data_IF_956786420454
#
_entry.id   IF_956786420454
#
_cell.length_a   1.000
_cell.length_b   1.000
_cell.length_c   1.000
_cell.angle_alpha   90.00
_cell.angle_beta   90.00
_cell.angle_gamma   90.00
#
_symmetry.space_group_name_H-M   'P 1'
#
loop_
_entity.id
_entity.type
_entity.pdbx_description
1 polymer ?
#
# COMPACT_ATOMS: atom_id res chain seq x y z
N UNK A 1 -12.80 -2.56 -12.68
CA UNK A 1 -12.04 -3.69 -11.54
C UNK A 1 -12.32 -3.01 -9.94
N UNK A 2 -11.99 -3.71 -8.98
CA UNK A 2 -11.39 -3.36 -7.90
C UNK A 2 -10.48 -3.90 -7.31
N UNK A 3 -9.49 -2.95 -6.79
CA UNK A 3 -8.38 -3.50 -6.11
C UNK A 3 -8.04 -3.03 -4.96
N UNK A 4 -7.96 -4.08 -4.27
CA UNK A 4 -7.50 -4.56 -2.62
C UNK A 4 -5.87 -4.60 -2.07
N UNK A 5 -5.52 -3.37 -1.53
CA UNK A 5 -3.88 -3.17 -1.10
C UNK A 5 -3.74 -3.62 -0.09
N UNK A 6 -3.58 -4.79 0.78
CA UNK A 6 -3.50 -4.73 1.76
C UNK A 6 -2.02 -5.16 2.11
N UNK A 7 -1.75 -4.87 3.80
CA UNK A 7 -0.29 -4.69 4.43
C UNK A 7 -0.86 -6.30 4.89
N UNK A 8 0.57 -6.82 4.99
CA UNK A 8 1.03 -7.83 5.79
C UNK A 8 0.30 -7.63 7.44
N UNK A 9 -0.18 -8.85 7.87
CA UNK A 9 -0.45 -9.25 8.96
C UNK A 9 1.12 -8.33 10.23
N UNK A 10 1.14 -8.54 11.30
CA UNK A 10 2.05 -8.37 12.32
C UNK A 10 2.87 -9.55 12.11
N UNK A 11 4.36 -9.24 12.31
CA UNK A 11 6.03 -9.49 11.58
C UNK A 11 6.56 -9.67 13.13
N UNK A 12 7.05 -10.62 13.40
CA UNK A 12 7.75 -11.31 14.29
C UNK A 12 9.38 -10.76 14.05
N UNK A 13 10.28 -10.68 14.84
CA UNK A 13 11.76 -10.48 14.42
C UNK A 13 12.25 -10.86 13.72
N UNK A 14 11.82 -12.49 13.01
CA UNK A 14 12.48 -13.34 11.91
C UNK A 14 11.92 -13.50 10.77
N UNK A 15 11.11 -12.42 10.85
CA UNK A 15 10.13 -11.74 9.62
C UNK A 15 8.94 -12.84 9.29
N UNK A 16 8.69 -13.90 10.08
CA UNK A 16 7.44 -14.58 9.85
C UNK A 16 6.39 -13.69 10.68
N UNK A 17 4.97 -14.04 10.34
CA UNK A 17 3.91 -13.64 11.26
C UNK A 17 3.96 -14.17 12.54
N UNK A 18 3.57 -13.44 13.26
CA UNK A 18 3.57 -13.35 14.99
C UNK A 18 2.23 -14.45 15.32
N UNK A 19 1.54 -14.95 16.47
CA UNK A 19 0.07 -15.32 16.69
C UNK A 19 -0.90 -14.58 16.22
N UNK A 20 -0.13 -12.77 16.44
CA UNK A 20 -1.34 -12.08 16.13
C UNK A 20 -1.59 -11.85 15.15
N UNK A 21 -0.37 -11.75 14.09
CA UNK A 21 -0.32 -11.99 12.56
C UNK A 21 -0.83 -12.58 11.49
N UNK A 22 -0.90 -13.69 12.66
CA UNK A 22 -1.92 -15.17 11.91
C UNK A 22 -3.16 -14.65 12.01
N UNK A 23 -3.79 -14.44 13.07
CA UNK A 23 -5.21 -13.88 13.16
C UNK A 23 -5.66 -12.87 12.40
N UNK A 24 -4.60 -11.76 12.32
CA UNK A 24 -4.75 -10.76 11.19
C UNK A 24 -5.17 -11.55 10.15
N UNK A 25 -4.40 -12.28 9.52
CA UNK A 25 -4.02 -13.19 8.46
C UNK A 25 -5.77 -13.92 8.20
N UNK A 26 -6.14 -14.86 9.17
CA UNK A 26 -7.18 -15.41 9.16
C UNK A 26 -8.51 -14.62 8.92
N UNK A 27 -8.82 -13.43 9.42
CA UNK A 27 -9.68 -11.92 9.43
C UNK A 27 -9.44 -11.66 8.63
N UNK A 28 -8.42 -10.93 7.33
CA UNK A 28 -8.24 -10.27 6.27
C UNK A 28 -8.86 -11.61 4.99
N UNK A 29 -8.22 -13.00 5.41
CA UNK A 29 -8.92 -13.79 4.53
C UNK A 29 -10.58 -13.85 4.34
N UNK A 30 -11.45 -14.13 5.49
CA UNK A 30 -12.52 -14.12 5.31
C UNK A 30 -12.95 -12.82 5.04
N UNK A 31 -12.45 -11.85 4.79
CA UNK A 31 -12.90 -10.53 4.11
C UNK A 31 -12.95 -10.78 2.64
N UNK A 32 -11.88 -11.13 2.23
CA UNK A 32 -11.38 -11.50 0.54
C UNK A 32 -12.30 -12.26 0.15
N UNK A 33 -12.76 -13.46 1.16
CA UNK A 33 -13.85 -14.12 0.36
C UNK A 33 -14.94 -13.50 0.67
N UNK A 34 -15.47 -12.92 1.82
CA UNK A 34 -16.94 -11.92 1.46
C UNK A 34 -17.05 -11.02 0.19
N UNK A 35 -15.64 -9.96 -0.18
CA UNK A 35 -15.19 -9.51 -1.20
C UNK A 35 -15.37 -10.15 -2.47
N UNK A 36 -15.50 -11.43 -2.96
CA UNK A 36 -15.33 -12.39 -4.04
C UNK A 36 -14.27 -12.54 -4.29
N UNK A 37 -13.02 -12.39 -4.01
CA UNK A 37 -11.66 -11.81 -4.80
C UNK A 37 -11.49 -12.99 -5.42
N UNK A 38 -11.07 -12.66 -7.14
CA UNK A 38 -10.95 -13.68 -8.13
C UNK A 38 -9.29 -13.67 -8.95
N UNK A 39 -8.91 -12.77 -7.93
CA UNK A 39 -7.32 -12.89 -8.30
C UNK A 39 -6.43 -12.71 -6.87
N UNK A 40 -5.06 -13.12 -6.71
CA UNK A 40 -4.30 -12.96 -6.08
C UNK A 40 -2.72 -12.57 -6.20
N UNK A 41 -2.36 -11.39 -5.42
CA UNK A 41 -1.00 -11.18 -5.74
C UNK A 41 -0.69 -10.94 -4.38
N UNK A 42 1.16 -10.86 -4.67
CA UNK A 42 1.40 -11.20 -3.13
C UNK A 42 2.94 -10.63 -3.61
N UNK A 43 3.44 -9.92 -2.21
CA UNK A 43 4.73 -9.63 -2.13
C UNK A 43 5.90 -10.74 -2.26
N UNK A 44 6.88 -10.39 -2.52
CA UNK A 44 8.22 -12.25 -2.19
C UNK A 44 8.30 -12.19 -1.08
N UNK A 45 7.96 -11.40 -0.32
CA UNK A 45 8.67 -10.92 1.70
C UNK A 45 7.75 -12.53 2.08
N UNK A 46 8.07 -12.94 2.97
CA UNK A 46 7.53 -14.12 3.54
C UNK A 46 6.20 -13.47 4.46
N UNK A 47 6.41 -12.34 5.46
CA UNK A 47 5.13 -12.06 5.91
C UNK A 47 4.22 -11.79 4.91
N UNK A 48 4.31 -11.25 4.24
CA UNK A 48 3.09 -11.08 2.65
C UNK A 48 2.23 -12.23 2.39
N UNK A 49 3.26 -12.82 2.10
CA UNK A 49 2.91 -14.61 1.50
C UNK A 49 2.22 -14.83 2.61
N UNK A 50 2.27 -15.24 3.41
CA UNK A 50 1.84 -15.80 4.94
C UNK A 50 0.57 -15.03 4.90
N UNK A 51 0.53 -13.69 5.01
CA UNK A 51 -0.93 -12.68 5.05
C UNK A 51 -2.12 -13.49 3.50
N UNK A 52 -1.44 -13.71 3.08
CA UNK A 52 -2.26 -13.96 1.42
C UNK A 52 -3.09 -15.42 1.90
N UNK A 53 -2.11 -16.57 2.78
CA UNK A 53 -2.40 -18.25 2.44
C UNK A 53 -3.75 -18.40 3.25
N UNK A 54 -4.50 -17.55 4.20
CA UNK A 54 -5.74 -18.18 4.58
C UNK A 54 -6.79 -17.40 3.19
N UNK A 55 -6.39 -16.66 2.54
CA UNK A 55 -7.35 -16.18 1.40
C UNK A 55 -7.49 -17.16 0.36
N UNK A 56 -5.84 -17.61 -0.04
CA UNK A 56 -5.65 -18.39 -1.14
C UNK A 56 -6.56 -19.90 -0.57
N UNK A 57 -6.56 -20.35 0.74
CA UNK A 57 -6.94 -20.83 0.95
C UNK A 57 -9.25 -21.21 1.34
N UNK A 58 -9.23 -20.13 1.31
CA UNK A 58 -10.58 -20.02 1.45
C UNK A 58 -11.43 -19.62 0.26
N UNK A 59 -10.82 -19.14 -1.03
CA UNK A 59 -11.22 -19.18 -2.45
C UNK A 59 -10.84 -20.12 -3.29
N UNK A 60 -9.99 -20.76 -2.95
CA UNK A 60 -9.29 -21.78 -3.85
C UNK A 60 -8.43 -21.48 -4.77
N UNK A 61 -7.63 -20.33 -4.93
CA UNK A 61 -6.99 -19.66 -5.26
C UNK A 61 -5.71 -19.43 -4.93
N UNK A 62 -4.31 -19.68 -6.09
CA UNK A 62 -2.98 -19.03 -5.52
C UNK A 62 -2.38 -17.81 -6.03
N UNK A 63 -1.55 -17.36 -5.10
CA UNK A 63 -1.12 -16.30 -5.22
C UNK A 63 0.41 -16.02 -6.03
N UNK A 64 -0.21 -14.62 -7.15
CA UNK A 64 1.00 -14.60 -7.99
C UNK A 64 1.98 -13.93 -7.10
N UNK A 65 3.44 -13.91 -7.48
CA UNK A 65 4.43 -13.13 -6.64
C UNK A 65 4.40 -12.04 -7.40
N UNK A 66 4.59 -10.64 -7.15
CA UNK A 66 4.80 -9.78 -7.92
C UNK A 66 6.12 -9.08 -7.49
N UNK A 67 7.69 -9.43 -7.66
CA UNK A 67 8.89 -9.10 -7.00
C UNK A 67 9.01 -7.40 -6.49
N UNK A 68 7.60 -6.53 -7.46
CA UNK A 68 8.17 -5.40 -7.40
C UNK A 68 7.16 -4.57 -6.21
N UNK A 69 6.30 -5.34 -5.79
CA UNK A 69 5.78 -5.05 -4.52
C UNK A 69 6.51 -5.34 -3.25
N UNK A 70 8.01 -5.48 -3.05
CA UNK A 70 8.15 -5.75 -1.96
C UNK A 70 8.57 -4.37 -1.34
N UNK A 71 8.80 -4.66 0.08
CA UNK A 71 8.59 -2.94 0.81
C UNK A 71 9.77 -2.19 0.47
N UNK A 72 10.00 -0.98 0.80
CA UNK A 72 10.54 0.09 0.62
C UNK A 72 11.81 -0.13 1.51
N UNK A 73 13.01 -0.06 1.55
CA UNK A 73 14.05 -0.71 1.96
C UNK A 73 14.87 0.77 2.80
N UNK A 74 16.18 0.40 2.37
CA UNK A 74 16.85 1.77 2.46
C UNK A 74 16.97 2.77 1.71
N UNK A 75 16.00 2.84 0.84
CA UNK A 75 15.70 4.00 -0.25
C UNK A 75 15.41 4.79 1.10
N UNK A 76 14.39 5.04 2.07
CA UNK A 76 13.29 5.34 2.83
C UNK A 76 14.49 6.01 3.90
N UNK A 77 15.80 5.64 4.08
CA UNK A 77 16.79 6.58 4.85
C UNK A 77 17.28 7.49 4.59
N UNK A 78 17.12 8.75 5.22
CA UNK A 78 17.41 10.06 5.38
C UNK A 78 19.13 10.72 6.54
N UNK A 79 19.65 11.57 6.14
CA UNK A 79 21.16 12.03 7.43
C UNK A 79 20.02 12.72 8.24
N UNK A 80 20.67 12.57 9.00
CA UNK A 80 20.38 13.35 10.46
C UNK A 80 21.13 14.60 10.51
N UNK A 81 21.20 15.56 11.24
CA UNK A 81 22.36 16.11 11.61
C UNK A 81 23.28 15.85 12.59
N UNK A 82 22.62 14.53 13.45
CA UNK A 82 24.09 13.90 14.61
C UNK A 82 24.83 13.21 13.91
N UNK A 83 24.26 12.59 12.50
CA UNK A 83 25.16 11.86 11.39
C UNK A 83 24.55 10.60 11.43
N UNK A 84 23.02 10.25 12.46
CA UNK A 84 22.96 8.97 12.22
C UNK A 84 21.79 8.86 10.94
N UNK A 85 20.95 7.70 10.64
CA UNK A 85 20.29 7.78 9.62
C UNK A 85 19.17 7.04 10.34
N UNK A 86 17.74 7.67 9.76
CA UNK A 86 16.43 7.83 10.25
C UNK A 86 15.89 7.41 8.72
N UNK A 87 14.48 6.90 9.18
CA UNK A 87 13.36 6.72 8.20
C UNK A 87 12.54 7.93 7.95
N UNK A 88 12.57 8.26 6.85
CA UNK A 88 11.88 9.76 6.49
C UNK A 88 10.15 9.24 6.91
N UNK A 89 9.61 8.11 7.11
CA UNK A 89 8.28 7.77 8.06
C UNK A 89 8.63 8.18 9.47
N UNK A 90 9.61 8.17 10.01
CA UNK A 90 9.95 8.65 11.54
C UNK A 90 10.22 10.18 11.57
N UNK A 91 10.18 10.68 10.87
CA UNK A 91 9.83 12.29 10.93
C UNK A 91 8.69 12.69 11.23
N UNK A 92 8.63 13.77 12.15
CA UNK A 92 7.78 14.15 12.31
C UNK A 92 6.78 14.91 11.21
N UNK A 93 5.37 14.73 11.60
CA UNK A 93 4.59 15.17 10.88
C UNK A 93 4.46 16.81 10.13
N UNK A 94 4.92 17.53 11.12
CA UNK A 94 4.81 19.25 11.12
C UNK A 94 6.09 19.11 9.95
N UNK A 95 7.26 18.52 10.35
CA UNK A 95 8.30 19.14 9.78
C UNK A 95 8.05 18.96 8.07
N UNK A 96 7.07 18.46 7.67
CA UNK A 96 6.70 17.93 6.14
C UNK A 96 5.59 19.21 5.77
N UNK A 97 4.97 19.82 6.90
CA UNK A 97 4.11 20.73 6.43
C UNK A 97 4.62 22.38 6.32
N UNK A 98 5.83 22.42 7.09
CA UNK A 98 6.39 23.70 7.75
C UNK A 98 7.14 24.38 6.29
N UNK A 99 7.31 25.76 6.80
CA UNK A 99 7.89 26.55 4.87
C UNK A 99 7.37 26.29 3.49
N UNK A 100 5.87 26.64 3.83
CA UNK A 100 5.24 26.14 2.77
C UNK A 100 5.60 24.70 1.88
N UNK A 101 5.98 23.64 2.53
CA UNK A 101 5.70 22.41 1.53
C UNK A 101 4.38 21.73 1.57
N UNK A 102 3.25 22.44 2.96
CA UNK A 102 2.23 22.24 2.10
C UNK A 102 1.62 22.01 0.77
N UNK A 103 2.03 23.63 0.46
CA UNK A 103 1.71 23.81 -1.00
C UNK A 103 2.44 22.92 -2.17
N UNK A 104 3.18 22.18 -1.58
CA UNK A 104 4.23 21.06 -3.02
C UNK A 104 3.18 20.46 -4.25
N UNK A 105 3.66 20.35 -5.18
CA UNK A 105 2.69 19.32 -6.36
C UNK A 105 3.48 18.15 -5.97
N UNK A 106 2.73 17.23 -6.84
CA UNK A 106 3.28 15.63 -6.76
C UNK A 106 4.68 15.46 -6.90
N UNK A 107 4.92 16.45 -8.19
CA UNK A 107 6.35 16.46 -8.60
C UNK A 107 7.98 17.26 -7.76
N UNK A 108 6.95 18.60 -6.77
CA UNK A 108 8.27 19.06 -6.19
C UNK A 108 8.02 18.47 -4.69
N UNK A 109 6.84 17.32 -4.28
CA UNK A 109 7.10 16.67 -2.89
C UNK A 109 8.86 16.21 -2.77
N UNK A 110 9.37 15.36 -4.21
CA UNK A 110 10.80 15.05 -3.36
C UNK A 110 11.64 16.38 -3.40
N UNK A 111 11.64 17.73 -3.65
CA UNK A 111 12.47 18.47 -2.97
C UNK A 111 11.79 18.87 -1.51
N UNK A 112 11.12 18.25 -1.00
CA UNK A 112 10.80 18.39 0.25
C UNK A 112 12.05 17.80 1.26
N UNK A 113 12.96 18.60 2.25
CA UNK A 113 13.81 18.12 3.14
C UNK A 113 14.36 16.95 2.99
N UNK A 114 14.26 16.44 4.06
CA UNK A 114 14.35 15.04 4.54
C UNK A 114 14.19 13.82 3.18
N UNK A 115 13.11 13.84 2.10
CA UNK A 115 12.75 13.11 1.54
C UNK A 115 13.66 13.63 0.16
N UNK A 116 14.29 14.87 -0.29
CA UNK A 116 15.19 14.73 -1.10
C UNK A 116 16.26 14.35 -0.60
N UNK A 117 17.11 13.77 0.43
CA UNK A 117 18.23 13.39 0.80
C UNK A 117 17.82 11.99 0.79
N UNK A 118 16.97 11.38 0.95
CA UNK A 118 16.97 9.80 0.55
C UNK A 118 16.69 9.59 -0.38
N UNK A 119 16.81 8.01 -0.88
CA UNK A 119 16.00 7.64 -1.96
C UNK A 119 14.88 7.35 -2.80
N UNK A 120 13.98 7.61 -1.90
CA UNK A 120 12.46 7.50 -2.17
C UNK A 120 12.00 7.90 -3.10
N UNK A 121 12.62 9.08 -3.93
CA UNK A 121 12.17 9.40 -5.19
C UNK A 121 12.22 8.41 -6.26
N UNK A 122 13.90 7.72 -6.64
CA UNK A 122 14.30 6.21 -6.95
C UNK A 122 12.88 5.23 -6.52
N UNK A 123 12.65 5.15 -5.62
CA UNK A 123 12.24 3.85 -4.83
C UNK A 123 10.17 3.88 -5.28
N UNK A 124 10.07 5.15 -5.55
CA UNK A 124 8.86 5.81 -5.96
C UNK A 124 8.68 5.62 -7.20
N UNK A 125 9.39 6.20 -8.25
CA UNK A 125 9.44 5.93 -9.83
C UNK A 125 9.62 4.63 -10.10
N UNK A 126 10.24 3.57 -9.50
CA UNK A 126 10.10 2.21 -9.60
C UNK A 126 8.83 1.29 -9.55
N UNK A 127 8.21 1.77 -8.23
CA UNK A 127 6.73 1.36 -7.85
C UNK A 127 6.09 1.59 -8.67
N UNK A 128 6.02 3.13 -9.32
CA UNK A 128 5.28 3.80 -10.54
C UNK A 128 5.30 3.23 -11.58
N UNK A 129 6.06 2.85 -12.23
CA UNK A 129 6.61 2.35 -13.53
C UNK A 129 6.15 0.77 -13.40
N UNK A 130 6.56 -0.30 -12.29
CA UNK A 130 5.65 -1.53 -12.25
C UNK A 130 4.58 -1.98 -11.97
N UNK A 131 4.21 -0.94 -11.16
CA UNK A 131 2.39 -0.74 -11.26
C UNK A 131 1.78 -0.52 -12.35
N UNK A 132 2.18 0.90 -12.70
CA UNK A 132 1.86 0.70 -14.51
C UNK A 132 1.73 -0.63 -15.06
N UNK A 133 2.86 -1.28 -15.18
CA UNK A 133 2.93 -2.45 -15.98
C UNK A 133 1.97 -3.61 -15.70
N UNK A 134 2.00 -3.42 -14.35
CA UNK A 134 1.22 -4.32 -13.13
C UNK A 134 -0.90 -4.20 -14.08
N UNK A 135 -1.01 -2.89 -13.72
CA UNK A 135 -2.58 -2.50 -14.33
C UNK A 135 -2.44 -2.81 -15.57
N UNK A 136 -1.69 -2.15 -16.24
CA UNK A 136 -1.71 -2.46 -18.00
C UNK A 136 -2.19 -4.16 -17.94
N UNK A 137 -1.14 -4.99 -17.74
CA UNK A 137 -1.95 -6.70 -17.39
C UNK A 137 -3.28 -6.75 -17.16
N UNK A 138 -3.37 -5.79 -16.53
CA UNK A 138 -4.83 -6.05 -15.57
C UNK A 138 -5.94 -5.35 -16.47
N UNK A 139 -5.49 -4.63 -17.37
CA UNK A 139 -6.58 -4.17 -18.60
C UNK A 139 -6.61 -2.44 -18.71
N UNK A 140 -5.84 -1.76 -17.86
CA UNK A 140 -5.48 -0.76 -17.35
C UNK A 140 -4.35 0.45 -17.76
N UNK A 141 -4.34 0.50 -19.08
CA UNK A 141 -2.85 1.58 -19.40
C UNK A 141 -2.77 2.87 -19.02
N UNK A 142 -2.13 2.95 -18.30
CA UNK A 142 -1.84 4.31 -17.68
C UNK A 142 -1.00 5.56 -19.27
N UNK A 143 -1.85 6.61 -19.05
CA UNK A 143 -1.69 7.59 -19.72
C UNK A 143 -1.80 9.09 -19.61
N UNK A 144 -0.67 9.62 -19.33
CA UNK A 144 -1.12 11.10 -18.89
C UNK A 144 -1.88 11.87 -17.78
N UNK A 145 -1.95 10.84 -16.65
CA UNK A 145 -2.60 11.61 -15.45
C UNK A 145 -4.19 10.52 -14.83
N UNK A 146 -4.12 9.56 -16.26
CA UNK A 146 -5.63 8.50 -16.42
C UNK A 146 -4.76 7.13 -16.88
N UNK A 147 -6.21 6.14 -16.82
CA UNK A 147 -6.19 5.27 -17.40
C UNK A 147 -6.92 4.71 -18.37
N UNK A 148 -6.38 4.75 -19.80
CA UNK A 148 -7.09 4.25 -20.83
C UNK A 148 -7.59 2.67 -20.63
N UNK A 149 -8.70 1.84 -20.56
CA UNK A 149 -9.24 1.21 -20.53
C UNK A 149 -8.88 0.30 -21.90
N UNK A 150 -8.09 -0.69 -21.65
CA UNK A 150 -7.97 -1.76 -23.35
C UNK A 150 -8.53 -2.90 -22.89
N UNK A 151 -8.60 -3.31 -21.82
CA UNK A 151 -9.80 -4.29 -21.58
C UNK A 151 -10.36 -4.34 -20.29
N UNK A 152 -11.68 -4.23 -20.12
CA UNK A 152 -12.84 -3.70 -19.28
C UNK A 152 -13.05 -5.10 -18.56
N UNK A 153 -12.98 -4.99 -17.26
CA UNK A 153 -13.20 -6.52 -16.46
C UNK A 153 -13.68 -5.96 -14.91
N UNK A 154 -14.67 -6.88 -14.50
CA UNK A 154 -15.08 -6.80 -12.85
C UNK A 154 -14.46 -7.44 -12.34
N UNK A 155 -13.08 -7.80 -12.43
CA UNK A 155 -12.10 -8.44 -11.29
C UNK A 155 -12.18 -7.59 -10.21
N UNK A 156 -12.03 -8.16 -9.38
CA UNK A 156 -11.31 -8.03 -7.92
C UNK A 156 -10.01 -8.38 -7.48
N UNK A 157 -9.35 -7.85 -7.32
CA UNK A 157 -7.53 -8.34 -7.09
C UNK A 157 -6.98 -7.69 -5.81
N UNK A 158 -6.66 -8.66 -5.28
CA UNK A 158 -5.96 -8.55 -4.42
C UNK A 158 -4.60 -8.33 -4.09
N UNK A 159 -3.54 -7.65 -3.28
CA UNK A 159 -2.39 -7.20 -3.35
C UNK A 159 -2.03 -7.40 -2.32
N UNK A 160 -1.25 -8.32 -2.03
CA UNK A 160 -0.77 -8.57 -0.09
C UNK A 160 0.80 -7.84 -0.69
N UNK A 161 0.99 -6.90 0.88
CA UNK A 161 2.33 -6.17 0.21
C UNK A 161 2.65 -5.52 1.38
N UNK A 162 3.13 -4.31 2.06
CA UNK A 162 3.65 -3.59 3.09
C UNK A 162 3.18 -2.31 3.34
N UNK A 163 3.51 -1.62 4.08
CA UNK A 163 3.45 -0.37 4.50
C UNK A 163 4.04 0.97 3.81
N UNK A 164 4.99 0.96 3.93
CA UNK A 164 5.71 2.30 3.00
C UNK A 164 5.59 1.56 1.51
N UNK A 165 5.72 1.00 0.98
CA UNK A 165 5.00 0.59 -0.09
C UNK A 165 3.80 0.80 -0.43
N UNK A 166 2.56 0.63 0.12
CA UNK A 166 1.45 0.79 -0.03
C UNK A 166 1.24 2.54 0.23
N UNK A 167 1.85 3.31 0.69
CA UNK A 167 1.69 4.70 1.05
C UNK A 167 2.38 5.28 -0.47
N UNK A 168 3.30 4.54 -0.91
CA UNK A 168 3.97 5.13 -1.89
C UNK A 168 3.28 4.62 -3.37
N UNK A 169 2.46 3.43 -3.26
CA UNK A 169 1.91 3.52 -4.55
C UNK A 169 0.44 4.12 -4.28
N UNK A 170 -0.03 3.74 -3.38
CA UNK A 170 -1.53 5.20 -3.07
C UNK A 170 -1.04 6.66 -3.60
N UNK A 171 0.17 7.23 -2.98
CA UNK A 171 0.77 8.18 -3.63
C UNK A 171 0.35 8.80 -5.04
N UNK A 172 1.25 7.54 -5.69
CA UNK A 172 1.35 7.63 -6.80
C UNK A 172 -0.07 7.45 -7.60
N UNK A 173 -1.33 6.60 -7.63
CA UNK A 173 -2.66 6.07 -8.02
C UNK A 173 -3.45 7.27 -7.64
N UNK A 174 -3.02 8.23 -6.72
CA UNK A 174 -4.14 9.02 -6.28
C UNK A 174 -3.24 10.73 -6.62
N UNK A 175 -2.36 10.68 -7.43
CA UNK A 175 -1.63 11.74 -7.31
C UNK A 175 -1.62 12.49 -6.09
N UNK A 176 -1.33 11.93 -4.58
CA UNK A 176 -1.10 12.74 -3.58
C UNK A 176 0.56 12.85 -3.33
N UNK A 177 0.91 14.74 -2.83
CA UNK A 177 2.84 14.35 -2.94
C UNK A 177 2.86 13.57 -1.54
N UNK A 178 3.90 12.83 -2.09
CA UNK A 178 4.38 11.90 -1.24
C UNK A 178 4.56 12.41 0.46
N UNK A 179 5.03 13.26 0.62
CA UNK A 179 5.55 14.30 1.84
C UNK A 179 4.05 14.33 2.56
N UNK A 180 2.74 14.26 1.99
CA UNK A 180 1.50 14.78 2.63
C UNK A 180 0.97 13.20 2.50
N UNK A 181 1.36 12.04 2.13
CA UNK A 181 0.89 10.38 2.28
C UNK A 181 1.64 10.32 2.97
N UNK A 182 2.70 10.78 3.38
CA UNK A 182 4.24 10.49 4.61
C UNK A 182 3.54 10.62 6.18
N UNK A 183 3.42 12.50 5.85
CA UNK A 183 2.76 12.79 7.32
C UNK A 183 1.54 12.62 7.74
N UNK A 184 0.02 12.71 7.08
CA UNK A 184 -0.89 12.14 7.16
C UNK A 184 -1.58 10.96 7.61
N UNK A 185 -0.60 10.17 6.76
CA UNK A 185 -1.47 8.39 6.80
C UNK A 185 -0.83 7.53 6.74
N UNK A 186 -0.98 6.84 7.97
CA UNK A 186 -0.64 5.87 8.39
C UNK A 186 -1.30 4.51 7.80
N UNK A 187 -0.58 3.02 7.84
CA UNK A 187 -1.00 1.82 7.04
C UNK A 187 -0.98 0.63 8.46
N UNK A 188 -2.02 0.32 9.18
CA UNK A 188 -2.57 -0.82 9.91
C UNK A 188 -2.09 -1.95 9.70
N UNK A 189 -1.20 -2.94 10.49
CA UNK A 189 -1.50 -4.26 10.09
C UNK A 189 -2.39 -4.58 9.44
N UNK A 190 -2.77 -5.52 8.44
CA UNK A 190 -3.53 -6.30 7.62
C UNK A 190 -4.79 -5.62 7.39
N UNK A 191 -4.49 -3.99 7.15
CA UNK A 191 -5.29 -2.68 6.64
C UNK A 191 -5.72 -2.81 5.35
N UNK A 192 -6.54 -2.67 4.81
CA UNK A 192 -7.17 -2.72 3.54
C UNK A 192 -7.30 -1.48 3.10
N UNK A 193 -6.88 -0.86 1.42
CA UNK A 193 -7.15 -0.20 1.05
C UNK A 193 -7.82 -0.09 -0.26
N UNK A 194 -9.18 -0.45 -0.45
CA UNK A 194 -9.54 -0.28 -1.45
C UNK A 194 -9.92 0.94 -2.74
N UNK A 195 -9.55 0.45 -3.86
CA UNK A 195 -9.54 1.23 -5.23
C UNK A 195 -10.34 0.80 -6.26
N UNK A 196 -10.87 1.84 -6.69
CA UNK A 196 -11.90 1.01 -7.74
C UNK A 196 -11.52 2.00 -9.59
N UNK A 197 -11.54 1.31 -9.94
CA UNK A 197 -11.15 1.38 -11.83
C UNK A 197 -12.65 0.97 -12.53
N UNK A 198 -13.68 2.28 -12.85
CA UNK A 198 -14.70 2.42 -13.05
C UNK A 198 -14.62 2.02 -14.67
N UNK A 199 -15.10 1.27 -15.19
CA UNK A 199 -15.23 1.01 -16.68
C UNK A 199 -16.21 2.27 -17.36
N UNK A 200 -15.76 3.22 -17.52
CA UNK A 200 -16.70 3.97 -18.17
C UNK A 200 -16.86 3.96 -19.51
N UNK A 201 -18.16 4.28 -20.47
CA UNK A 201 -18.02 4.17 -21.79
C UNK A 201 -17.11 5.09 -22.65
N UNK A 202 -16.67 6.46 -22.28
CA UNK A 202 -15.53 6.79 -22.77
C UNK A 202 -14.07 5.87 -22.77
N UNK A 203 -14.20 4.73 -22.52
CA UNK A 203 -12.80 4.19 -22.24
C UNK A 203 -11.43 4.89 -21.62
N UNK A 204 -12.55 5.43 -20.61
CA UNK A 204 -10.70 6.59 -19.24
C UNK A 204 -11.19 6.58 -18.11
N UNK A 205 -10.58 6.07 -17.47
CA UNK A 205 -10.66 5.89 -15.67
C UNK A 205 -9.74 6.39 -14.90
N UNK A 206 -9.88 6.73 -14.20
CA UNK A 206 -9.17 7.09 -13.05
C UNK A 206 -9.26 6.34 -11.72
N UNK A 207 -8.59 5.73 -10.70
CA UNK A 207 -8.58 5.64 -9.35
C UNK A 207 -9.47 5.98 -9.02
N UNK A 208 -10.33 5.62 -7.46
CA UNK A 208 -10.92 6.31 -6.51
C UNK A 208 -10.82 5.39 -6.01
N UNK A 209 -10.42 5.86 -4.65
CA UNK A 209 -10.37 5.73 -2.97
C UNK A 209 -11.55 5.30 -2.12
N UNK A 210 -12.24 4.31 -2.22
CA UNK A 210 -13.28 3.96 -1.15
C UNK A 210 -12.92 4.22 0.36
N UNK A 211 -12.08 3.46 0.66
CA UNK A 211 -11.49 3.43 2.07
C UNK A 211 -9.98 3.79 2.37
N UNK A 212 -9.08 3.73 3.04
CA UNK A 212 -7.51 3.43 3.13
C UNK A 212 -7.47 3.29 4.81
N UNK A 213 -6.30 1.90 4.29
CA UNK A 213 -5.84 0.94 6.04
C UNK A 213 -6.62 0.57 6.63
N UNK A 214 -8.03 0.48 6.34
CA UNK A 214 -9.50 -0.22 6.97
C UNK A 214 -9.03 -1.50 7.73
N UNK A 215 -9.75 -1.31 9.14
CA UNK A 215 -9.26 -2.55 9.98
C UNK A 215 -10.38 -3.35 10.42
N UNK A 216 -11.78 -3.08 9.53
CA UNK A 216 -13.50 -3.22 10.06
C UNK A 216 -13.27 -4.84 10.03
N UNK A 217 -12.52 -5.72 9.76
CA UNK A 217 -12.02 -7.01 9.60
C UNK A 217 -11.75 -7.53 11.32
N UNK A 218 -10.63 -7.04 11.67
CA UNK A 218 -9.91 -6.95 12.69
C UNK A 218 -10.98 -6.84 13.91
N UNK A 219 -11.86 -5.41 14.02
CA UNK A 219 -12.93 -5.57 14.60
C UNK A 219 -14.01 -6.74 14.98
N UNK A 220 -14.09 -6.69 13.64
CA UNK A 220 -15.41 -8.05 13.80
C UNK A 220 -14.97 -9.58 14.13
N UNK A 221 -13.47 -9.25 14.36
CA UNK A 221 -12.95 -10.54 14.92
C UNK A 221 -12.63 -10.28 16.39
N UNK A 222 -12.64 -9.43 16.96
CA UNK A 222 -12.13 -8.73 18.62
C UNK A 222 -11.19 -8.97 18.62
N UNK A 223 -10.11 -8.58 17.47
CA UNK A 223 -8.75 -8.49 16.99
C UNK A 223 -8.06 -6.85 17.18
N UNK A 224 -7.41 -6.23 18.66
CA UNK A 224 -6.81 -4.90 18.35
C UNK A 224 -7.02 -4.75 16.97
N UNK A 225 -6.42 -3.29 17.07
CA UNK A 225 -5.56 -3.36 15.62
C UNK A 225 -4.39 -2.14 16.93
N UNK A 226 -2.95 -1.59 16.45
CA UNK A 226 -1.81 -1.44 16.98
C UNK A 226 -1.97 -0.16 17.10
N UNK A 227 -3.06 1.07 16.52
CA UNK A 227 -3.47 2.05 17.00
C UNK A 227 -3.79 2.19 18.27
N UNK A 228 -5.08 1.62 18.53
CA UNK A 228 -5.49 1.39 19.64
C UNK A 228 -4.91 0.89 21.28
N UNK A 229 -3.87 -0.02 20.75
CA UNK A 229 -3.02 -0.33 21.90
C UNK A 229 -1.94 0.48 22.06
N UNK A 230 -1.49 1.23 21.02
CA UNK A 230 -0.38 2.62 21.32
C UNK A 230 -1.46 3.28 21.88
N UNK A 231 -2.72 4.16 22.03
CA UNK A 231 -3.19 4.72 22.81
C UNK A 231 -3.52 4.28 24.42
N UNK A 232 -3.74 3.52 24.63
CA UNK A 232 -3.42 2.58 26.04
C UNK A 232 -2.44 2.50 26.84
N UNK A 233 -1.59 2.66 25.99
CA UNK A 233 0.28 3.45 27.14
C UNK A 233 0.50 4.74 27.38
#
# INVERSE_FOLDING_TARGET
MILYIIRHGEPGHDGALTEKGWKQAEAVGKRMQEAKINKIFTSPILRARQTSEPACRLLGLTAEVEEWAHEIGDERLTPMPDGSMLSVSLIQNTVYRENGNINLTFEQAYDCNYIRQSQMKKAVDYIEKNGNDFLERLGYKYENGVYRIINPTDDRVALFCHSAFSRAWVSVLLHIPLHIMWAGFDYEHSGVTIMEFENYENGITAPKCYCYSDTSHLYAEGIGCDFFERVEM
#
